data_IF_103581500213
#
_entry.id   IF_103581500213
#
_cell.length_a   1.000
_cell.length_b   1.000
_cell.length_c   1.000
_cell.angle_alpha   90.00
_cell.angle_beta   90.00
_cell.angle_gamma   90.00
#
_symmetry.space_group_name_H-M   'P 1'
#
loop_
_entity.id
_entity.type
_entity.pdbx_description
1 polymer ?
#
# COMPACT_ATOMS: atom_id res chain seq x y z
N UNK A 1 -1.03 -12.15 -7.82
CA UNK A 1 -0.79 -13.53 -6.82
C UNK A 1 -0.95 -13.45 -5.16
N UNK A 2 -2.19 -12.47 -4.99
CA UNK A 2 -2.41 -12.48 -3.31
C UNK A 2 -3.74 -13.98 -3.39
N UNK A 3 -3.84 -14.48 -2.83
CA UNK A 3 -4.23 -16.20 -3.10
C UNK A 3 -5.71 -16.08 -2.96
N UNK A 4 -6.68 -16.90 -3.48
CA UNK A 4 -7.90 -17.11 -3.44
C UNK A 4 -8.30 -17.24 -2.06
N UNK A 5 -8.53 -16.46 -0.83
CA UNK A 5 -9.13 -16.53 0.35
C UNK A 5 -10.28 -15.83 1.05
N UNK A 6 -10.77 -16.23 1.77
CA UNK A 6 -12.58 -15.91 2.21
C UNK A 6 -12.07 -14.24 1.95
N UNK A 7 -12.97 -13.33 0.98
CA UNK A 7 -13.39 -12.24 1.15
C UNK A 7 -13.26 -11.18 2.26
N UNK A 8 -13.79 -11.71 3.42
CA UNK A 8 -13.14 -10.96 4.62
C UNK A 8 -11.42 -10.75 5.00
N UNK A 9 -10.65 -12.01 5.03
CA UNK A 9 -9.49 -12.36 4.85
C UNK A 9 -8.60 -11.39 3.52
N UNK A 10 -8.84 -11.02 2.65
CA UNK A 10 -8.34 -10.67 1.61
C UNK A 10 -8.89 -8.64 2.34
N UNK A 11 -9.75 -8.65 2.41
CA UNK A 11 -10.08 -7.16 2.76
C UNK A 11 -9.46 -6.63 4.26
N UNK A 12 -9.15 -7.94 5.37
CA UNK A 12 -8.23 -7.25 6.14
C UNK A 12 -6.56 -7.41 6.06
N UNK A 13 -6.24 -8.17 5.16
CA UNK A 13 -5.31 -8.19 4.47
C UNK A 13 -4.83 -6.57 3.60
N UNK A 14 -5.49 -6.24 3.00
CA UNK A 14 -5.72 -4.51 2.24
C UNK A 14 -5.40 -3.85 2.62
N UNK A 15 -6.41 -3.95 4.03
CA UNK A 15 -6.45 -2.90 5.07
C UNK A 15 -4.99 -2.60 5.93
N UNK A 16 -3.96 -3.70 5.72
CA UNK A 16 -3.08 -3.94 6.82
C UNK A 16 -1.55 -3.13 6.25
N UNK A 17 -2.25 -3.53 4.62
CA UNK A 17 -0.74 -2.95 3.70
C UNK A 17 -0.92 -1.76 3.52
N UNK A 18 -2.66 -0.94 3.37
CA UNK A 18 -2.51 0.13 3.15
C UNK A 18 -2.40 0.92 4.50
N UNK A 19 -2.74 0.37 5.18
CA UNK A 19 -2.21 1.45 7.07
C UNK A 19 -0.10 1.48 6.53
N UNK A 20 0.29 0.35 6.51
CA UNK A 20 1.79 0.20 6.40
C UNK A 20 2.17 1.44 5.34
N UNK A 21 1.61 1.43 3.80
CA UNK A 21 1.97 2.11 3.50
C UNK A 21 1.96 3.64 3.14
N UNK A 22 1.13 3.75 4.56
CA UNK A 22 0.27 5.40 5.34
C UNK A 22 1.23 5.80 5.81
N UNK A 23 1.91 4.70 6.87
CA UNK A 23 3.10 5.02 8.12
C UNK A 23 4.20 5.32 7.30
N UNK A 24 4.44 4.65 6.04
CA UNK A 24 5.68 4.82 5.14
C UNK A 24 5.84 5.84 4.85
N UNK A 25 4.90 6.34 4.14
CA UNK A 25 4.69 8.15 3.86
C UNK A 25 5.10 8.85 5.10
N UNK A 26 4.12 9.15 6.04
CA UNK A 26 4.49 9.83 6.90
C UNK A 26 5.43 10.20 7.64
N UNK A 27 6.28 8.64 7.82
CA UNK A 27 7.69 8.86 8.37
C UNK A 27 8.55 9.48 7.14
N UNK A 28 8.30 9.07 6.09
CA UNK A 28 9.23 9.81 4.69
C UNK A 28 8.95 11.40 4.84
N UNK A 29 7.80 11.84 5.42
CA UNK A 29 7.64 13.24 5.35
C UNK A 29 8.22 14.11 6.32
N UNK A 30 8.53 13.38 7.71
CA UNK A 30 9.26 14.05 8.79
C UNK A 30 10.79 14.55 8.36
N UNK A 31 11.30 14.74 7.37
CA UNK A 31 12.53 14.91 7.23
C UNK A 31 12.75 14.98 5.43
N UNK A 32 13.47 15.87 4.92
CA UNK A 32 13.54 16.39 3.78
C UNK A 32 15.19 15.61 3.16
N UNK A 33 14.83 14.86 2.33
CA UNK A 33 15.96 14.01 2.01
C UNK A 33 15.58 13.21 0.97
N UNK A 34 16.93 13.04 0.15
CA UNK A 34 16.57 11.74 -0.89
C UNK A 34 16.03 10.44 -0.88
N UNK A 35 16.94 9.88 0.07
CA UNK A 35 15.99 8.63 0.64
C UNK A 35 14.63 8.71 1.19
N UNK A 36 14.03 9.79 2.31
CA UNK A 36 12.97 9.64 2.54
C UNK A 36 11.76 10.06 1.47
N UNK A 37 12.46 11.33 0.38
CA UNK A 37 11.35 10.93 -0.74
C UNK A 37 11.45 9.21 -1.45
N UNK A 38 12.33 8.60 -2.22
CA UNK A 38 12.14 7.83 -2.28
C UNK A 38 11.38 6.16 -1.40
N UNK A 39 11.98 6.40 0.12
CA UNK A 39 10.71 5.67 1.33
C UNK A 39 9.20 6.35 0.64
N UNK A 40 8.65 7.56 1.00
CA UNK A 40 7.73 7.94 0.22
C UNK A 40 7.29 7.35 -1.16
N UNK A 41 7.76 7.53 -2.04
CA UNK A 41 7.60 6.87 -3.49
C UNK A 41 7.22 5.45 -3.41
N UNK A 42 7.87 4.50 -2.64
CA UNK A 42 7.77 2.51 -1.87
C UNK A 42 6.68 3.01 -1.84
N UNK A 43 6.21 3.68 -0.88
CA UNK A 43 4.76 3.94 0.00
C UNK A 43 3.44 4.20 -1.08
N UNK A 44 3.61 5.05 -2.00
CA UNK A 44 3.10 5.42 -3.06
C UNK A 44 2.49 4.10 -3.92
N UNK A 45 4.03 3.56 -4.88
CA UNK A 45 3.64 2.47 -5.51
C UNK A 45 2.56 1.34 -4.80
N UNK A 46 3.00 1.05 -3.64
CA UNK A 46 2.40 -0.10 -2.87
C UNK A 46 0.88 0.68 -2.74
N UNK A 47 0.12 1.48 -2.19
CA UNK A 47 -1.25 1.83 -2.62
C UNK A 47 -1.21 1.77 -4.41
N UNK A 48 -0.85 2.03 -5.23
CA UNK A 48 -1.37 2.27 -6.29
C UNK A 48 -1.65 0.63 -6.59
N UNK A 49 -0.73 -0.48 -6.51
CA UNK A 49 -0.73 -1.88 -6.85
C UNK A 49 -1.65 -2.88 -6.24
N UNK A 50 -2.29 -2.25 -4.48
CA UNK A 50 -3.69 -2.37 -3.71
C UNK A 50 -4.06 -2.24 -4.66
N UNK A 51 -4.80 -0.61 -5.34
CA UNK A 51 -5.68 -0.05 -6.26
C UNK A 51 -5.74 -0.93 -7.49
N UNK A 52 -5.13 -0.76 -7.85
CA UNK A 52 -4.76 -2.00 -9.04
C UNK A 52 -5.58 -3.30 -8.94
N UNK A 53 -5.19 -4.15 -7.81
CA UNK A 53 -5.54 -5.10 -7.95
C UNK A 53 -7.20 -5.22 -7.60
N UNK A 54 -7.44 -4.11 -6.52
CA UNK A 54 -8.70 -4.51 -6.32
C UNK A 54 -9.60 -3.81 -7.41
N UNK A 55 -8.87 -2.88 -8.27
CA UNK A 55 -9.86 -2.69 -9.83
C UNK A 55 -10.02 -3.61 -10.66
N UNK A 56 -9.10 -4.65 -10.78
CA UNK A 56 -8.80 -5.85 -11.55
C UNK A 56 -9.92 -7.11 -11.48
N UNK A 57 -10.16 -6.58 -9.82
CA UNK A 57 -11.01 -7.86 -9.60
C UNK A 57 -12.74 -7.64 -8.89
N UNK A 58 -12.26 -5.98 -9.29
CA UNK A 58 -14.10 -5.71 -9.46
C UNK A 58 -14.51 -5.09 -11.07
N UNK A 59 -13.54 -5.09 -11.76
CA UNK A 59 -14.22 -5.27 -13.47
C UNK A 59 -14.39 -6.17 -14.09
#
# INVERSE_FOLDING_TARGET
>A
MVLFMNKWVEMILCILVFCICIVLVIIGQKTVGIKNLLLQLVGLVGILALLYGYNKKYK
#
